data_IF_165264279700
#
_entry.id   IF_165264279700
#
_cell.length_a   1.000
_cell.length_b   1.000
_cell.length_c   1.000
_cell.angle_alpha   90.00
_cell.angle_beta   90.00
_cell.angle_gamma   90.00
#
_symmetry.space_group_name_H-M   'P 1'
#
loop_
_entity.id
_entity.type
_entity.pdbx_description
1 polymer ?
#
# COMPACT_ATOMS: atom_id res chain seq x y z
N UNK A 1 13.60 6.84 20.28
CA UNK A 1 13.75 5.23 20.14
C UNK A 1 13.03 4.76 20.63
N UNK A 2 11.93 3.83 20.24
CA UNK A 2 11.52 3.57 21.59
C UNK A 2 11.89 2.15 22.09
N UNK A 3 12.27 1.14 22.74
CA UNK A 3 12.80 0.05 23.59
C UNK A 3 12.09 -1.11 22.45
N UNK A 4 10.40 -0.68 22.67
CA UNK A 4 9.81 -1.76 21.79
C UNK A 4 8.73 -1.48 21.57
N UNK A 5 8.23 -1.96 19.72
CA UNK A 5 6.98 -1.44 19.38
C UNK A 5 5.91 -2.68 19.22
N UNK A 6 5.02 -2.57 19.86
CA UNK A 6 3.73 -3.63 19.73
C UNK A 6 2.77 -3.07 18.52
N UNK A 7 3.14 -3.70 16.90
CA UNK A 7 2.13 -3.58 16.14
C UNK A 7 0.60 -3.99 16.25
N UNK A 8 -0.90 -3.28 16.86
CA UNK A 8 -2.14 -3.63 16.59
C UNK A 8 -2.29 -3.70 15.57
N UNK A 9 -2.82 -5.06 15.36
CA UNK A 9 -3.91 -4.79 13.76
C UNK A 9 -5.29 -5.38 14.15
N UNK A 10 -6.28 -5.13 13.60
CA UNK A 10 -8.15 -5.54 13.99
C UNK A 10 -8.02 -6.62 13.17
N UNK A 11 -7.24 -6.72 11.99
CA UNK A 11 -7.48 -8.27 10.84
C UNK A 11 -5.67 -8.15 10.48
N UNK A 12 -5.22 -9.33 10.04
CA UNK A 12 -4.13 -9.53 9.53
C UNK A 12 -3.81 -8.33 7.66
N UNK A 13 -2.63 -8.30 7.69
CA UNK A 13 -2.55 -8.19 6.09
C UNK A 13 -1.54 -8.70 5.85
N UNK A 14 -1.34 -9.16 4.21
CA UNK A 14 -0.26 -9.59 3.12
C UNK A 14 1.14 -8.62 3.61
N UNK A 15 2.37 -9.00 4.27
CA UNK A 15 2.86 -8.48 4.07
C UNK A 15 4.52 -8.92 3.37
N UNK A 16 4.51 -8.46 2.39
CA UNK A 16 5.88 -8.79 1.55
C UNK A 16 7.14 -7.62 1.76
N UNK A 17 8.17 -8.78 1.77
CA UNK A 17 9.55 -8.14 2.21
C UNK A 17 10.31 -7.99 0.67
N UNK A 18 10.27 -6.98 0.42
CA UNK A 18 10.97 -6.28 -0.93
C UNK A 18 12.47 -5.84 -0.88
N UNK A 19 13.21 -6.07 -2.29
CA UNK A 19 14.19 -5.57 -2.33
C UNK A 19 14.56 -3.84 -1.66
N UNK A 20 15.78 -3.33 -1.34
CA UNK A 20 15.69 -2.07 -1.14
C UNK A 20 15.90 -1.28 -2.35
N UNK A 21 17.11 -1.63 -2.92
CA UNK A 21 17.32 -1.22 -4.61
C UNK A 21 16.59 -2.33 -5.24
N UNK A 22 16.56 -1.92 -6.97
CA UNK A 22 16.03 -2.69 -7.84
C UNK A 22 17.14 -3.51 -8.38
N UNK A 23 17.06 -4.49 -8.07
CA UNK A 23 18.73 -5.22 -8.43
C UNK A 23 18.50 -5.23 -10.76
N UNK A 24 17.15 -4.98 -11.02
CA UNK A 24 17.30 -5.05 -12.53
C UNK A 24 18.13 -4.07 -12.85
N UNK A 25 17.59 -2.81 -12.08
CA UNK A 25 17.88 -1.22 -13.18
C UNK A 25 19.32 -0.90 -12.06
N UNK A 26 19.84 -1.46 -10.74
CA UNK A 26 21.46 -1.99 -10.77
C UNK A 26 22.38 -2.46 -11.84
N UNK A 27 21.94 -3.74 -12.09
CA UNK A 27 22.59 -4.43 -13.30
C UNK A 27 22.39 -3.25 -14.66
N UNK A 28 21.20 -3.29 -15.09
CA UNK A 28 21.28 -2.51 -16.30
C UNK A 28 22.40 -1.32 -16.17
N UNK A 29 22.35 -0.68 -14.86
CA UNK A 29 23.01 1.09 -15.17
C UNK A 29 24.92 0.80 -14.68
N UNK A 30 25.14 -0.99 -14.68
CA UNK A 30 26.46 -0.67 -14.96
C UNK A 30 27.18 -1.42 -16.30
N UNK A 31 25.67 -1.20 -17.05
CA UNK A 31 26.27 -2.10 -19.15
C UNK A 31 25.77 -0.95 -19.54
N UNK A 32 24.23 0.14 -19.48
CA UNK A 32 24.16 1.02 -20.28
C UNK A 32 23.78 2.46 -19.24
N UNK A 33 23.91 3.28 -20.63
CA UNK A 33 23.48 4.95 -20.26
C UNK A 33 22.09 5.11 -19.44
N UNK A 34 22.10 5.90 -18.46
CA UNK A 34 20.92 5.77 -17.26
C UNK A 34 19.56 5.99 -18.65
N UNK A 35 19.52 6.40 -19.20
CA UNK A 35 18.37 6.68 -20.24
C UNK A 35 17.73 5.71 -20.48
N UNK A 36 18.66 4.76 -20.72
CA UNK A 36 18.40 3.22 -21.69
C UNK A 36 18.05 2.06 -20.83
N UNK A 37 19.06 2.28 -19.07
CA UNK A 37 18.75 1.51 -18.12
C UNK A 37 17.15 1.78 -17.45
N UNK A 38 17.45 2.81 -17.22
CA UNK A 38 15.87 3.23 -16.50
C UNK A 38 14.74 2.95 -17.52
N UNK A 39 14.63 3.52 -19.20
CA UNK A 39 13.60 2.86 -19.77
C UNK A 39 13.40 1.11 -19.79
N UNK A 40 14.67 0.38 -19.90
CA UNK A 40 14.55 -1.12 -20.00
C UNK A 40 14.25 -1.43 -18.44
N UNK A 41 14.48 -0.93 -17.60
CA UNK A 41 14.30 -1.25 -16.29
C UNK A 41 12.56 -1.43 -15.68
N UNK A 42 11.98 0.16 -16.27
CA UNK A 42 10.55 0.36 -16.18
C UNK A 42 10.01 -0.57 -17.07
N UNK A 43 9.90 -0.95 -18.29
CA UNK A 43 9.17 -1.53 -18.98
C UNK A 43 9.41 -3.35 -18.32
N UNK A 44 10.32 -3.79 -17.91
CA UNK A 44 10.59 -5.20 -17.25
C UNK A 44 9.67 -4.97 -15.82
N UNK A 45 9.65 -3.83 -14.70
CA UNK A 45 8.95 -3.74 -13.61
C UNK A 45 7.55 -3.89 -14.12
N UNK A 46 6.96 -2.85 -14.80
CA UNK A 46 5.89 -2.93 -15.45
C UNK A 46 5.38 -4.63 -16.16
N UNK A 47 5.97 -5.04 -16.67
CA UNK A 47 5.57 -6.85 -17.39
C UNK A 47 5.60 -7.82 -15.80
N UNK A 48 6.59 -7.39 -15.39
CA UNK A 48 7.03 -8.54 -13.94
C UNK A 48 5.20 -8.06 -13.40
N UNK A 49 5.21 -6.69 -12.89
CA UNK A 49 4.04 -6.36 -12.19
C UNK A 49 2.77 -6.62 -12.47
N UNK A 50 2.45 -7.02 -13.99
CA UNK A 50 1.04 -7.47 -14.57
C UNK A 50 1.18 -8.91 -14.84
N UNK A 51 2.43 -9.61 -14.45
CA UNK A 51 2.18 -11.16 -14.56
C UNK A 51 1.90 -11.53 -12.98
N UNK A 52 2.96 -10.68 -12.21
CA UNK A 52 2.45 -11.30 -11.08
C UNK A 52 0.79 -10.90 -10.23
N UNK A 53 0.28 -10.22 -10.92
CA UNK A 53 -1.31 -9.89 -10.37
C UNK A 53 -1.78 -10.65 -11.43
N UNK A 54 -1.41 -10.85 -12.28
CA UNK A 54 -2.21 -11.98 -12.71
C UNK A 54 -2.18 -13.42 -12.51
N UNK A 55 -1.20 -13.79 -12.08
CA UNK A 55 -0.58 -15.03 -11.40
C UNK A 55 -1.72 -14.93 -10.41
N UNK A 56 -1.59 -13.92 -9.13
CA UNK A 56 -2.08 -13.62 -8.02
C UNK A 56 -4.15 -13.56 -8.44
N UNK A 57 -4.26 -13.37 -9.84
CA UNK A 57 -5.84 -13.30 -10.02
C UNK A 57 -6.18 -15.00 -10.10
N UNK A 58 -5.64 -15.44 -11.36
CA UNK A 58 -5.70 -17.07 -11.79
C UNK A 58 -5.50 -18.10 -10.48
N UNK A 59 -4.24 -18.05 -9.92
CA UNK A 59 -3.83 -18.91 -8.84
C UNK A 59 -4.05 -18.05 -7.44
N UNK A 60 -4.96 -17.83 -6.66
CA UNK A 60 -5.12 -16.99 -5.38
C UNK A 60 -4.62 -18.02 -4.42
N UNK A 61 -4.75 -19.11 -4.48
CA UNK A 61 -4.47 -20.01 -3.64
C UNK A 61 -2.93 -20.92 -3.35
N UNK A 62 -2.37 -21.19 -4.76
CA UNK A 62 -0.69 -20.85 -4.63
C UNK A 62 -0.25 -19.52 -4.26
N UNK A 63 -0.61 -18.41 -4.90
CA UNK A 63 0.02 -16.86 -4.11
C UNK A 63 -0.05 -16.75 -2.84
N UNK A 64 -1.31 -17.41 -2.19
CA UNK A 64 -1.06 -17.11 -0.94
C UNK A 64 -0.06 -18.13 -0.20
N UNK A 65 -0.19 -19.68 -0.88
CA UNK A 65 0.86 -20.07 0.08
C UNK A 65 2.48 -19.86 -0.23
N UNK A 66 2.97 -18.88 -0.92
CA UNK A 66 4.38 -18.23 -1.73
C UNK A 66 4.47 -16.95 -0.37
N UNK A 67 2.97 -16.76 -0.45
CA UNK A 67 3.62 -15.02 0.49
C UNK A 67 3.80 -15.69 1.90
N UNK A 68 2.83 -16.67 2.14
CA UNK A 68 3.30 -17.48 3.73
C UNK A 68 4.20 -18.10 3.83
N UNK A 69 5.00 -18.47 2.78
CA UNK A 69 5.99 -19.48 3.03
C UNK A 69 7.17 -18.25 3.07
N UNK A 70 7.43 -17.22 2.23
CA UNK A 70 8.28 -16.04 2.52
C UNK A 70 8.11 -15.43 4.04
N UNK A 71 6.91 -15.50 4.53
CA UNK A 71 7.12 -14.75 5.73
C UNK A 71 7.86 -15.94 6.65
N UNK A 72 7.20 -17.26 6.66
CA UNK A 72 8.01 -18.17 8.03
C UNK A 72 9.24 -18.33 7.37
N UNK A 73 9.69 -17.89 6.50
CA UNK A 73 11.54 -17.98 6.16
C UNK A 73 12.35 -16.74 6.55
N UNK A 74 11.28 -15.60 6.95
CA UNK A 74 11.84 -14.14 7.85
C UNK A 74 11.39 -13.93 9.05
N UNK A 75 10.85 -14.72 10.13
CA UNK A 75 10.35 -14.75 11.13
C UNK A 75 11.20 -16.26 11.78
N UNK A 76 11.27 -16.03 13.46
CA UNK A 76 11.85 -17.18 13.89
C UNK A 76 10.77 -18.47 14.08
N UNK A 77 11.35 -19.37 14.05
CA UNK A 77 10.90 -20.61 14.06
C UNK A 77 9.55 -21.13 15.41
N UNK A 78 8.39 -21.37 15.16
CA UNK A 78 7.35 -21.47 16.13
C UNK A 78 6.34 -20.06 15.80
N UNK A 79 7.03 -19.19 14.87
CA UNK A 79 6.12 -17.92 15.05
C UNK A 79 4.87 -17.99 14.40
N UNK A 80 3.68 -17.56 15.03
CA UNK A 80 2.34 -17.52 14.36
C UNK A 80 1.97 -16.85 13.50
N UNK A 81 2.46 -17.27 12.17
CA UNK A 81 2.12 -16.33 10.70
C UNK A 81 0.69 -16.63 10.74
N UNK A 82 -0.07 -17.52 10.57
CA UNK A 82 -1.20 -17.84 10.09
C UNK A 82 -2.08 -16.62 10.75
N UNK A 83 -2.09 -16.24 12.58
CA UNK A 83 -2.81 -15.68 13.09
C UNK A 83 -2.42 -14.15 12.61
N UNK A 84 -1.14 -13.77 12.44
CA UNK A 84 -0.46 -12.17 12.25
C UNK A 84 0.01 -12.11 10.35
N UNK A 85 -0.57 -12.76 9.96
CA UNK A 85 0.01 -12.49 8.15
C UNK A 85 -0.65 -13.45 7.25
N UNK A 86 -1.38 -13.96 7.64
CA UNK A 86 -2.59 -15.02 6.81
C UNK A 86 -4.32 -14.41 6.84
N UNK A 87 -4.14 -13.55 5.98
CA UNK A 87 -5.81 -12.64 6.02
C UNK A 87 -6.51 -13.26 5.37
N UNK A 88 -7.95 -13.06 6.09
CA UNK A 88 -9.08 -14.18 5.26
C UNK A 88 -9.71 -14.05 3.66
N UNK A 89 -8.79 -12.87 3.01
CA UNK A 89 -9.08 -12.27 1.42
C UNK A 89 -8.11 -12.76 0.85
N UNK A 90 -8.16 -12.87 -0.74
CA UNK A 90 -6.78 -12.98 -1.44
C UNK A 90 -5.90 -11.99 -1.82
N UNK A 91 -4.78 -12.32 -2.36
CA UNK A 91 -3.86 -10.95 -2.26
C UNK A 91 -4.52 -10.30 -3.67
N UNK A 92 -4.04 -9.19 -3.52
CA UNK A 92 -4.66 -7.90 -4.17
C UNK A 92 -6.19 -7.57 -4.44
N UNK A 93 -7.40 -8.75 -3.63
CA UNK A 93 -8.64 -8.16 -3.27
C UNK A 93 -8.46 -7.16 -2.32
N UNK A 94 -7.44 -6.82 -1.60
CA UNK A 94 -7.60 -5.20 -0.61
C UNK A 94 -5.57 -5.49 -0.81
N UNK A 95 -4.86 -4.17 -0.35
CA UNK A 95 -3.50 -4.04 -0.23
C UNK A 95 -2.74 -5.11 0.09
N UNK A 96 -1.36 -5.21 -0.68
CA UNK A 96 -0.32 -5.62 -0.16
C UNK A 96 1.06 -4.54 0.14
N UNK A 97 0.77 -5.32 1.63
CA UNK A 97 2.26 -4.47 1.85
C UNK A 97 3.64 -4.97 1.70
N UNK A 98 4.23 -4.12 1.30
CA UNK A 98 5.52 -4.29 0.65
C UNK A 98 6.59 -3.67 1.87
N UNK A 99 7.29 -3.92 2.67
CA UNK A 99 8.54 -4.20 3.66
C UNK A 99 10.00 -3.94 2.94
N UNK A 100 10.44 -2.56 2.58
CA UNK A 100 11.37 -2.76 1.64
C UNK A 100 12.51 -3.37 3.26
N UNK A 101 13.62 -4.11 2.54
CA UNK A 101 15.10 -4.44 3.64
C UNK A 101 13.99 -5.83 4.43
N UNK A 102 12.89 -6.09 4.49
CA UNK A 102 12.25 -6.63 5.51
C UNK A 102 12.69 -6.62 6.96
N UNK A 103 12.36 -4.90 7.05
CA UNK A 103 12.92 -4.33 8.46
C UNK A 103 11.82 -4.76 9.78
N UNK A 104 10.59 -4.50 9.23
CA UNK A 104 9.87 -5.46 10.14
C UNK A 104 9.77 -6.98 10.84
N UNK A 105 10.23 -8.00 9.80
CA UNK A 105 10.66 -9.34 10.10
C UNK A 105 12.14 -9.00 10.68
N UNK A 106 12.99 -8.14 10.33
CA UNK A 106 14.40 -8.45 11.38
C UNK A 106 14.14 -7.89 12.66
N UNK A 107 13.31 -6.89 12.96
CA UNK A 107 13.01 -6.20 14.46
C UNK A 107 12.03 -7.14 15.01
N UNK A 108 11.19 -7.91 14.31
CA UNK A 108 10.24 -9.38 15.34
C UNK A 108 11.22 -9.78 15.60
N UNK A 109 11.93 -10.38 14.75
CA UNK A 109 13.37 -11.52 15.08
C UNK A 109 14.57 -10.75 15.83
N UNK A 110 14.65 -9.73 16.38
CA UNK A 110 15.50 -9.06 17.01
C UNK A 110 14.51 -8.93 18.70
N UNK A 111 13.22 -9.09 18.91
CA UNK A 111 12.75 -8.83 20.08
C UNK A 111 12.19 -7.11 20.13
N UNK A 112 12.14 -6.47 19.15
CA UNK A 112 12.08 -5.10 19.36
C UNK A 112 10.43 -4.97 18.86
N UNK A 113 10.47 -5.70 18.33
CA UNK A 113 8.75 -5.55 17.68
C UNK A 113 7.70 -6.49 17.52
N UNK A 114 6.46 -6.73 18.12
CA UNK A 114 5.95 -7.45 18.41
C UNK A 114 4.48 -7.49 17.52
N UNK A 115 3.77 -8.38 17.03
CA UNK A 115 2.43 -8.41 16.35
C UNK A 115 1.51 -8.90 17.23
N UNK A 116 0.03 -8.04 17.41
CA UNK A 116 -0.93 -8.49 18.36
C UNK A 116 -2.11 -8.41 16.56
N UNK A 117 -3.01 -9.06 16.92
CA UNK A 117 -4.24 -9.04 15.89
C UNK A 117 -5.53 -10.31 16.91
N UNK A 118 -5.95 -8.01 17.58
CA UNK A 118 -7.53 -8.45 17.99
C UNK A 118 -8.05 -7.10 18.14
N UNK A 119 -9.30 -7.28 18.50
CA UNK A 119 -10.00 -5.57 18.28
C UNK A 119 -10.50 -5.05 19.83
N UNK A 120 -9.79 -3.73 19.99
CA UNK A 120 -9.88 -3.67 21.16
C UNK A 120 -11.12 -3.00 21.57
N UNK A 121 -10.95 -3.30 23.13
CA UNK A 121 -12.27 -3.37 23.88
C UNK A 121 -12.13 -1.88 24.25
N UNK A 122 -11.15 -1.29 25.05
CA UNK A 122 -11.11 -0.43 25.62
C UNK A 122 -9.64 0.09 26.10
N UNK A 123 -9.50 2.08 25.67
CA UNK A 123 -8.08 2.64 26.14
C UNK A 123 -7.80 2.15 27.73
N UNK A 124 -6.88 2.23 28.30
CA UNK A 124 -6.76 2.20 29.82
C UNK A 124 -5.61 3.08 30.27
N UNK A 125 -5.14 3.78 31.34
CA UNK A 125 -4.43 4.48 31.67
C UNK A 125 -3.10 4.14 31.73
N UNK A 126 -2.82 2.62 31.48
CA UNK A 126 -1.52 2.17 31.25
C UNK A 126 -1.17 1.14 29.52
N UNK A 127 -2.45 1.60 28.51
CA UNK A 127 -2.33 1.22 27.51
C UNK A 127 -3.51 0.73 26.97
N UNK A 128 -3.84 -0.11 26.72
CA UNK A 128 -4.78 -0.74 25.28
C UNK A 128 -5.40 -2.75 26.02
N UNK A 129 -6.78 -2.26 26.52
CA UNK A 129 -7.42 -3.77 26.43
C UNK A 129 -7.97 -4.52 25.49
N UNK A 130 -7.76 -6.09 25.08
CA UNK A 130 -8.23 -6.07 23.36
C UNK A 130 -9.86 -7.03 23.96
N UNK A 131 -10.48 -7.38 23.21
CA UNK A 131 -11.47 -8.10 23.91
C UNK A 131 -11.53 -9.36 24.09
N UNK A 132 -10.17 -9.90 23.63
CA UNK A 132 -9.41 -11.63 24.32
C UNK A 132 -9.14 -11.23 25.55
N UNK A 133 -9.30 -10.05 26.27
CA UNK A 133 -9.09 -9.94 27.47
C UNK A 133 -7.84 -9.36 27.88
N UNK A 134 -6.87 -9.63 26.83
CA UNK A 134 -4.95 -9.40 27.07
C UNK A 134 -4.93 -7.72 27.34
N UNK A 135 -4.03 -6.97 28.08
CA UNK A 135 -4.22 -6.07 28.28
C UNK A 135 -1.96 -5.75 27.55
N UNK A 136 -2.14 -4.39 26.61
CA UNK A 136 -1.01 -4.34 26.28
C UNK A 136 -0.58 -2.40 27.04
N UNK A 137 0.77 -2.91 27.53
CA UNK A 137 1.07 -2.02 28.16
C UNK A 137 1.99 -0.96 26.81
N UNK A 138 1.19 0.14 27.00
CA UNK A 138 2.10 1.39 26.04
C UNK A 138 2.02 2.94 27.25
N UNK A 139 3.49 3.31 26.95
CA UNK A 139 3.55 4.85 26.93
C UNK A 139 3.01 5.58 25.99
N UNK A 140 3.41 5.26 24.72
CA UNK A 140 2.87 5.91 23.82
C UNK A 140 1.79 5.61 22.55
N UNK A 141 0.90 5.85 22.32
CA UNK A 141 -0.24 4.51 21.50
C UNK A 141 -0.22 6.00 20.05
N UNK A 142 0.13 5.60 19.01
CA UNK A 142 0.03 6.20 17.62
C UNK A 142 -0.85 5.43 16.80
N UNK A 143 -2.02 5.91 16.50
CA UNK A 143 -3.48 5.21 15.90
C UNK A 143 -3.64 5.59 14.62
N UNK A 144 -3.23 4.98 14.11
CA UNK A 144 -2.81 4.64 12.47
C UNK A 144 -3.87 3.83 11.74
N UNK A 145 -5.43 4.16 12.14
CA UNK A 145 -6.37 3.25 11.59
C UNK A 145 -7.08 3.37 10.76
N UNK A 146 -6.39 4.18 9.76
CA UNK A 146 -6.69 5.00 8.48
C UNK A 146 -7.66 6.21 8.68
N UNK A 147 -7.76 6.64 7.01
CA UNK A 147 -8.55 7.75 6.87
C UNK A 147 -9.78 7.63 6.39
N UNK A 148 -10.99 8.57 6.67
CA UNK A 148 -12.35 8.88 5.99
C UNK A 148 -11.58 9.62 4.53
N UNK A 149 -12.23 9.26 3.88
CA UNK A 149 -12.11 10.03 2.64
C UNK A 149 -12.60 10.73 2.20
N UNK A 150 -12.47 12.10 2.35
CA UNK A 150 -13.07 13.05 1.68
C UNK A 150 -12.79 13.58 0.47
N UNK A 151 -13.48 13.59 -1.03
CA UNK A 151 -13.24 13.47 -1.99
C UNK A 151 -13.04 15.24 -2.43
N UNK A 152 -12.05 15.27 -3.47
CA UNK A 152 -11.70 17.01 -3.52
C UNK A 152 -11.96 17.89 -1.97
N UNK A 153 -11.39 17.16 -1.19
CA UNK A 153 -11.33 17.47 0.49
C UNK A 153 -12.31 18.37 0.67
N UNK A 154 -13.54 17.91 0.81
CA UNK A 154 -14.51 18.60 0.97
C UNK A 154 -15.09 19.80 -0.34
N UNK A 155 -14.37 20.07 -0.96
CA UNK A 155 -14.70 21.10 -2.13
C UNK A 155 -16.14 20.84 -2.97
N UNK A 156 -16.87 21.45 -2.78
CA UNK A 156 -18.38 21.94 -3.61
C UNK A 156 -17.69 21.89 -5.28
N UNK A 157 -17.68 21.72 -6.27
CA UNK A 157 -17.86 22.26 -7.26
C UNK A 157 -19.27 22.97 -7.89
N UNK A 158 -18.95 24.17 -8.78
CA UNK A 158 -20.64 24.64 -8.48
C UNK A 158 -20.05 25.26 -9.98
N UNK A 159 -21.15 24.93 -11.25
CA UNK A 159 -21.18 25.18 -12.51
C UNK A 159 -22.79 26.56 -12.28
N UNK A 160 -22.29 27.47 -13.19
CA UNK A 160 -23.24 28.61 -13.03
C UNK A 160 -24.08 28.91 -11.67
N UNK A 161 -23.43 28.31 -11.14
CA UNK A 161 -24.19 28.22 -9.58
C UNK A 161 -24.69 26.82 -9.06
N UNK A 162 -24.90 25.96 -9.86
CA UNK A 162 -25.58 25.09 -9.37
C UNK A 162 -24.49 23.82 -9.22
N UNK A 163 -24.41 23.30 -8.13
CA UNK A 163 -23.92 22.32 -7.26
C UNK A 163 -23.71 20.95 -8.42
N UNK A 164 -22.24 20.66 -8.79
CA UNK A 164 -21.90 19.28 -9.24
C UNK A 164 -22.37 18.14 -8.49
N UNK A 165 -23.09 17.26 -9.06
CA UNK A 165 -23.34 15.66 -8.53
C UNK A 165 -21.69 15.23 -8.85
N UNK A 166 -20.84 15.07 -7.73
CA UNK A 166 -19.81 13.93 -7.63
C UNK A 166 -19.78 12.60 -8.40
N UNK A 167 -20.91 12.04 -7.95
CA UNK A 167 -21.38 10.59 -8.23
C UNK A 167 -21.85 10.38 -9.80
N UNK A 168 -22.29 11.47 -10.15
CA UNK A 168 -23.16 10.91 -11.56
C UNK A 168 -21.80 11.04 -12.63
N UNK A 169 -20.49 12.29 -12.29
CA UNK A 169 -19.41 12.46 -13.82
C UNK A 169 -18.97 11.18 -13.62
N UNK A 170 -18.35 11.44 -14.89
CA UNK A 170 -17.18 10.13 -15.18
C UNK A 170 -15.51 10.86 -15.45
N UNK A 171 -15.02 10.06 -14.85
CA UNK A 171 -13.40 10.89 -15.20
C UNK A 171 -13.09 10.13 -16.64
N UNK A 172 -12.30 11.01 -17.21
CA UNK A 172 -11.33 10.94 -18.24
C UNK A 172 -10.17 10.83 -17.60
N UNK A 173 -9.20 9.53 -17.90
CA UNK A 173 -7.72 9.42 -17.55
C UNK A 173 -7.81 9.63 -16.10
N UNK A 174 -8.58 9.67 -14.62
CA UNK A 174 -8.44 10.17 -13.93
C UNK A 174 -7.92 11.71 -13.32
N UNK A 175 -8.52 12.71 -13.92
CA UNK A 175 -7.77 13.85 -14.15
C UNK A 175 -8.91 14.89 -14.74
N UNK A 176 -9.88 14.85 -15.69
CA UNK A 176 -10.97 15.65 -15.87
C UNK A 176 -12.61 14.81 -15.36
N UNK A 177 -13.31 15.93 -14.91
CA UNK A 177 -14.71 15.30 -14.68
C UNK A 177 -15.53 15.78 -15.58
N UNK A 178 -16.52 14.92 -16.02
CA UNK A 178 -17.43 15.10 -17.45
C UNK A 178 -18.32 16.11 -16.95
N UNK A 179 -18.64 16.92 -17.54
CA UNK A 179 -19.21 18.42 -17.60
C UNK A 179 -18.90 19.18 -16.74
N UNK A 180 -17.81 19.24 -16.07
CA UNK A 180 -16.86 20.15 -15.14
C UNK A 180 -16.01 20.93 -16.09
N UNK A 181 -16.33 21.97 -16.74
CA UNK A 181 -15.33 22.44 -17.83
C UNK A 181 -14.03 23.10 -17.21
N UNK A 182 -12.39 23.06 -17.52
CA UNK A 182 -12.06 24.33 -16.57
C UNK A 182 -11.48 23.55 -14.84
N UNK A 183 -11.40 22.72 -15.03
CA UNK A 183 -11.42 21.80 -13.39
C UNK A 183 -10.49 20.12 -14.24
N UNK A 184 -9.55 20.19 -13.70
CA UNK A 184 -8.77 19.27 -13.45
C UNK A 184 -8.05 18.78 -11.76
N UNK A 185 -8.38 17.24 -11.79
CA UNK A 185 -8.14 16.42 -10.40
C UNK A 185 -6.60 15.30 -10.95
N UNK A 186 -5.91 15.53 -9.57
CA UNK A 186 -4.91 14.42 -9.97
C UNK A 186 -5.16 13.18 -9.24
N UNK A 187 -5.83 12.40 -9.78
CA UNK A 187 -5.69 10.66 -9.27
C UNK A 187 -4.95 9.72 -9.28
N UNK A 188 -4.16 9.04 -8.54
CA UNK A 188 -3.01 8.47 -8.79
C UNK A 188 -3.92 6.63 -8.93
N UNK A 189 -3.03 5.61 -9.31
CA UNK A 189 -2.76 4.54 -8.92
C UNK A 189 -3.58 3.68 -7.22
N UNK A 190 -4.72 3.31 -7.87
CA UNK A 190 -5.51 2.79 -6.25
C UNK A 190 -4.80 1.23 -5.75
N UNK A 191 -4.13 0.79 -6.75
CA UNK A 191 -2.65 -0.67 -6.25
C UNK A 191 -1.53 -0.10 -6.79
N UNK A 192 -1.61 0.71 -6.85
CA UNK A 192 0.17 1.12 -7.25
C UNK A 192 0.69 2.21 -6.66
N UNK A 193 2.03 2.89 -6.68
CA UNK A 193 2.61 3.91 -6.20
C UNK A 193 1.66 5.40 -6.65
N UNK A 194 1.70 6.16 -6.07
CA UNK A 194 0.29 7.87 -7.13
C UNK A 194 1.72 8.36 -7.61
N UNK A 195 2.79 8.28 -7.39
CA UNK A 195 3.53 9.03 -7.95
C UNK A 195 3.76 8.72 -9.46
N UNK A 196 3.87 7.55 -9.65
CA UNK A 196 3.69 6.82 -11.47
C UNK A 196 2.94 7.39 -12.06
N UNK A 197 1.52 7.71 -11.71
CA UNK A 197 0.42 7.98 -12.28
C UNK A 197 0.37 9.67 -12.24
N UNK A 198 0.58 10.45 -11.63
CA UNK A 198 0.48 12.14 -11.51
C UNK A 198 1.77 12.35 -12.15
N UNK A 199 2.78 11.72 -12.64
CA UNK A 199 4.01 12.53 -13.66
C UNK A 199 3.05 12.60 -14.72
N UNK A 200 2.90 11.39 -15.07
CA UNK A 200 1.99 11.35 -16.87
C UNK A 200 1.00 12.09 -16.56
N UNK A 201 -0.15 12.36 -15.50
CA UNK A 201 -0.98 13.12 -16.28
C UNK A 201 -0.79 14.58 -16.37
N UNK A 202 -0.04 15.27 -14.64
CA UNK A 202 0.71 16.31 -15.57
C UNK A 202 1.47 16.54 -17.02
N UNK A 203 2.04 15.81 -17.27
CA UNK A 203 2.91 15.48 -18.68
C UNK A 203 1.48 15.98 -19.62
N UNK A 204 0.08 14.94 -19.30
CA UNK A 204 -0.86 15.00 -20.35
C UNK A 204 -1.21 16.25 -20.31
N UNK A 205 -1.49 16.87 -19.12
CA UNK A 205 -2.15 18.31 -19.26
C UNK A 205 -1.60 18.98 -19.41
N UNK A 206 -0.44 19.44 -19.46
CA UNK A 206 0.69 20.15 -20.39
C UNK A 206 0.34 20.46 -21.29
N UNK A 207 0.70 19.50 -22.30
CA UNK A 207 0.12 19.07 -23.57
C UNK A 207 -1.15 19.33 -24.07
N UNK A 208 -2.62 18.95 -23.22
CA UNK A 208 -3.57 19.83 -23.65
C UNK A 208 -3.56 20.86 -23.82
N UNK A 209 -2.85 21.79 -22.45
CA UNK A 209 -3.16 23.07 -22.33
C UNK A 209 -2.52 24.26 -23.52
N UNK A 210 -1.90 23.32 -24.15
CA UNK A 210 -0.39 23.77 -25.39
C UNK A 210 -0.75 23.52 -26.59
N UNK A 211 -2.37 22.63 -27.09
CA UNK A 211 -2.70 22.17 -28.08
C UNK A 211 -3.78 23.39 -28.48
#
# INVERSE_FOLDING_TARGET
TAAHVTMLQRTPSYVLPVPVEDPVAKYLRAWFNDNIAFNAARRFNIAKQRWVYAFCQRFPKRARKIIRSLNVKMLPEGYPVDTHFNPPYNPWEQRLCAVPGGDLFESISKEKASVETDTIATFTETGIKLDSGKHIEADIIVTATGLNLLPLGGLIPKIDGEAVKLPECVTYKGMLLSGVPNFAIAVGYTASSWTLKIGLLCEHFTRLLNH
#
